data_IF_168885647096
#
_entry.id   IF_168885647096
#
_cell.length_a   1.000
_cell.length_b   1.000
_cell.length_c   1.000
_cell.angle_alpha   90.00
_cell.angle_beta   90.00
_cell.angle_gamma   90.00
#
_symmetry.space_group_name_H-M   'P 1'
#
loop_
_entity.id
_entity.type
_entity.pdbx_description
1 polymer ?
#
# COMPACT_ATOMS: atom_id res chain seq x y z
N UNK A 1 28.62 -99.65 -22.38
CA UNK A 1 27.76 -99.51 -21.23
C UNK A 1 26.22 -99.35 -21.83
N UNK A 2 25.47 -99.84 -22.25
CA UNK A 2 23.93 -100.02 -23.28
C UNK A 2 23.37 -98.78 -22.64
N UNK A 3 22.49 -98.37 -24.39
CA UNK A 3 22.09 -98.79 -25.52
C UNK A 3 20.49 -98.29 -26.23
N UNK A 4 20.74 -97.25 -26.78
CA UNK A 4 20.26 -96.87 -28.08
C UNK A 4 18.48 -96.54 -27.34
N UNK A 5 17.75 -96.43 -28.53
CA UNK A 5 16.57 -95.65 -28.96
C UNK A 5 16.00 -94.37 -29.03
N UNK A 6 15.73 -93.17 -29.78
CA UNK A 6 14.97 -93.65 -30.99
C UNK A 6 13.49 -92.69 -31.33
N UNK A 7 13.13 -92.10 -32.39
CA UNK A 7 11.72 -91.22 -32.97
C UNK A 7 10.70 -90.37 -31.51
N UNK A 8 9.72 -89.95 -31.95
CA UNK A 8 9.73 -89.08 -33.12
C UNK A 8 8.53 -88.65 -32.90
N UNK A 9 8.10 -87.22 -33.80
CA UNK A 9 6.97 -86.02 -33.84
C UNK A 9 5.76 -86.26 -33.69
N UNK A 10 5.72 -85.14 -33.26
CA UNK A 10 3.58 -85.19 -33.70
C UNK A 10 2.86 -83.88 -32.25
N UNK A 11 2.22 -82.92 -32.48
CA UNK A 11 1.48 -82.13 -32.34
C UNK A 11 0.11 -82.88 -31.65
N UNK A 12 -0.36 -82.31 -30.75
CA UNK A 12 -2.33 -81.53 -30.44
C UNK A 12 -2.01 -81.06 -29.45
N UNK A 13 -2.99 -79.65 -29.01
CA UNK A 13 -4.01 -78.96 -28.87
C UNK A 13 -5.08 -79.53 -27.90
N UNK A 14 -4.97 -78.77 -26.84
CA UNK A 14 -6.41 -77.93 -26.57
C UNK A 14 -6.42 -77.25 -25.13
N UNK A 15 -6.73 -76.10 -25.13
CA UNK A 15 -7.59 -75.24 -24.32
C UNK A 15 -7.73 -75.61 -22.83
N UNK A 16 -7.38 -74.47 -22.02
CA UNK A 16 -7.91 -74.37 -20.83
C UNK A 16 -8.40 -72.75 -20.83
N UNK A 17 -9.31 -72.29 -20.36
CA UNK A 17 -9.76 -70.19 -20.48
C UNK A 17 -9.67 -70.15 -19.06
N UNK A 18 -9.07 -68.66 -18.72
CA UNK A 18 -9.37 -68.15 -17.47
C UNK A 18 -9.80 -66.86 -17.86
N UNK A 19 -10.42 -66.25 -16.87
CA UNK A 19 -11.52 -65.36 -17.40
C UNK A 19 -11.07 -63.95 -16.95
N UNK A 20 -11.75 -62.82 -17.35
CA UNK A 20 -12.10 -61.45 -17.34
C UNK A 20 -12.21 -61.05 -15.92
N UNK A 21 -11.33 -60.93 -15.47
CA UNK A 21 -11.60 -59.71 -14.10
C UNK A 21 -11.35 -58.24 -14.53
N UNK A 22 -12.03 -57.52 -15.72
CA UNK A 22 -11.88 -55.84 -16.03
C UNK A 22 -12.63 -55.29 -14.39
N UNK A 23 -11.34 -54.55 -13.72
CA UNK A 23 -11.68 -54.10 -12.65
C UNK A 23 -11.47 -52.66 -13.21
N UNK A 24 -13.01 -51.61 -13.07
CA UNK A 24 -12.98 -51.04 -14.09
C UNK A 24 -12.80 -49.94 -12.66
N UNK A 25 -11.81 -49.22 -12.49
CA UNK A 25 -11.70 -47.79 -12.25
C UNK A 25 -12.52 -46.55 -12.01
N UNK A 26 -13.71 -46.99 -11.52
CA UNK A 26 -14.90 -45.16 -11.20
C UNK A 26 -13.82 -44.66 -10.63
N UNK A 27 -13.15 -43.61 -11.50
CA UNK A 27 -12.74 -42.48 -10.79
C UNK A 27 -13.74 -41.96 -10.72
N UNK A 28 -14.27 -41.87 -9.42
CA UNK A 28 -15.15 -40.35 -8.20
C UNK A 28 -13.97 -39.33 -8.71
N UNK A 29 -14.55 -38.19 -9.29
CA UNK A 29 -14.75 -37.17 -9.92
C UNK A 29 -15.26 -36.28 -9.01
N UNK A 30 -14.88 -36.26 -7.67
CA UNK A 30 -15.39 -35.38 -6.73
C UNK A 30 -15.08 -34.37 -6.83
N UNK A 31 -16.11 -33.53 -7.54
CA UNK A 31 -16.28 -31.76 -8.05
C UNK A 31 -15.65 -31.18 -6.92
N UNK A 32 -14.76 -30.82 -5.79
CA UNK A 32 -14.41 -30.14 -4.79
C UNK A 32 -14.80 -28.47 -5.86
N UNK A 33 -16.13 -28.34 -5.63
CA UNK A 33 -16.50 -26.84 -5.92
C UNK A 33 -15.63 -26.23 -4.87
N UNK A 34 -14.25 -25.89 -5.21
CA UNK A 34 -13.13 -24.79 -4.55
C UNK A 34 -14.52 -23.80 -4.25
N UNK A 35 -14.60 -23.30 -3.00
CA UNK A 35 -15.38 -22.05 -2.62
C UNK A 35 -14.69 -20.89 -2.85
N UNK A 36 -15.22 -20.11 -4.21
CA UNK A 36 -14.42 -18.89 -4.62
C UNK A 36 -14.30 -18.14 -3.60
N UNK A 37 -12.92 -18.03 -3.37
CA UNK A 37 -12.11 -17.07 -2.07
C UNK A 37 -12.15 -16.29 -2.85
N UNK A 38 -12.65 -15.22 -2.72
CA UNK A 38 -12.50 -13.71 -3.18
C UNK A 38 -11.14 -13.09 -2.79
N UNK A 39 -10.23 -12.82 -3.72
CA UNK A 39 -8.71 -12.36 -3.16
C UNK A 39 -8.89 -11.29 -2.21
N UNK A 40 -8.25 -10.73 -1.16
CA UNK A 40 -8.08 -9.51 -0.62
C UNK A 40 -7.46 -8.56 -1.12
N UNK A 41 -8.66 -7.40 -0.75
CA UNK A 41 -8.09 -6.36 -1.73
C UNK A 41 -6.75 -6.06 -1.93
N UNK A 42 -6.15 -5.94 -0.99
CA UNK A 42 -4.41 -5.72 -0.69
C UNK A 42 -3.81 -6.74 -1.32
N UNK A 43 -3.78 -7.77 -1.64
CA UNK A 43 -2.65 -8.66 -1.94
C UNK A 43 -2.40 -8.63 -3.40
N UNK A 44 -3.19 -8.05 -4.12
CA UNK A 44 -2.82 -7.72 -5.69
C UNK A 44 -2.07 -6.07 -5.99
N UNK A 45 -1.84 -6.02 -6.79
CA UNK A 45 -1.68 -5.11 -7.64
C UNK A 45 -2.16 -4.26 -8.88
N UNK A 46 -2.99 -5.00 -9.35
CA UNK A 46 -3.77 -5.27 -10.61
C UNK A 46 -4.45 -3.62 -10.67
N UNK A 47 -5.13 -2.49 -11.30
CA UNK A 47 -5.84 -1.68 -11.55
C UNK A 47 -7.18 -2.06 -11.84
N UNK A 48 -7.72 -1.47 -10.53
CA UNK A 48 -9.19 -1.68 -9.85
C UNK A 48 -9.79 -0.54 -10.79
N UNK A 49 -11.28 -0.91 -11.99
CA UNK A 49 -11.54 -0.13 -12.52
C UNK A 49 -13.20 -0.18 -11.99
N UNK A 50 -13.69 0.89 -11.67
CA UNK A 50 -14.90 1.35 -10.80
C UNK A 50 -15.53 2.71 -11.20
N UNK A 51 -17.16 2.50 -10.81
CA UNK A 51 -18.03 3.44 -11.11
C UNK A 51 -17.80 4.01 -9.63
N UNK A 52 -18.27 5.19 -9.60
CA UNK A 52 -18.89 5.38 -8.05
C UNK A 52 -20.11 6.58 -8.84
N UNK A 53 -21.47 6.21 -8.14
CA UNK A 53 -22.56 7.32 -8.83
C UNK A 53 -23.16 7.94 -7.43
N UNK A 54 -23.42 9.10 -7.01
CA UNK A 54 -23.52 9.72 -6.09
C UNK A 54 -23.97 11.32 -6.74
N UNK A 55 -24.69 12.16 -5.18
CA UNK A 55 -25.08 13.48 -5.35
C UNK A 55 -23.79 14.36 -5.27
N UNK A 56 -23.01 14.29 -6.61
CA UNK A 56 -21.63 14.52 -6.58
C UNK A 56 -21.02 15.88 -5.98
N UNK A 57 -21.87 16.56 -6.49
CA UNK A 57 -21.60 17.90 -6.37
C UNK A 57 -22.05 18.31 -4.84
N UNK A 58 -22.76 17.78 -4.25
CA UNK A 58 -22.75 18.21 -3.11
C UNK A 58 -22.48 17.44 -1.45
N UNK A 59 -21.67 15.96 -2.41
CA UNK A 59 -20.32 15.14 -1.31
C UNK A 59 -19.42 16.25 -1.41
N UNK A 60 -18.60 16.85 -2.45
CA UNK A 60 -17.67 17.14 -2.67
C UNK A 60 -16.96 18.55 -2.00
N UNK A 61 -18.88 19.39 -1.55
CA UNK A 61 -19.17 20.89 -0.86
C UNK A 61 -19.08 20.47 0.45
N UNK A 62 -19.42 19.26 0.98
CA UNK A 62 -19.99 18.78 2.17
C UNK A 62 -18.03 18.83 3.19
N UNK A 63 -17.61 19.88 3.42
CA UNK A 63 -16.12 19.81 3.90
C UNK A 63 -16.27 20.31 5.27
N UNK A 64 -17.28 20.80 6.19
CA UNK A 64 -17.55 21.38 7.06
C UNK A 64 -17.28 19.99 8.34
N UNK A 65 -17.13 20.28 9.85
CA UNK A 65 -16.67 19.65 10.73
C UNK A 65 -17.71 19.07 10.96
N UNK A 66 -18.76 18.97 10.47
CA UNK A 66 -20.19 18.09 11.02
C UNK A 66 -20.44 17.48 9.67
N UNK A 67 -19.86 17.49 8.64
CA UNK A 67 -20.37 16.78 7.29
C UNK A 67 -20.49 15.30 7.47
N UNK A 68 -21.41 14.71 6.58
CA UNK A 68 -22.36 13.69 6.79
C UNK A 68 -21.72 12.58 5.93
N UNK A 69 -22.45 11.24 5.92
CA UNK A 69 -21.97 10.28 4.89
C UNK A 69 -23.20 10.48 3.85
N UNK A 70 -23.06 10.64 2.39
CA UNK A 70 -23.90 11.02 1.23
C UNK A 70 -23.93 9.06 0.58
N UNK A 71 -25.26 8.77 0.16
CA UNK A 71 -25.96 7.28 -0.36
C UNK A 71 -24.65 7.31 -2.00
N UNK A 72 -24.40 6.52 -2.04
CA UNK A 72 -23.70 5.97 -3.43
C UNK A 72 -24.29 4.67 -3.61
N UNK A 73 -23.91 4.31 -4.72
CA UNK A 73 -24.00 3.51 -5.71
C UNK A 73 -22.47 3.06 -6.16
N UNK A 74 -21.76 2.13 -5.50
CA UNK A 74 -20.06 1.53 -6.47
C UNK A 74 -20.40 0.28 -7.51
N UNK A 75 -19.79 0.00 -8.31
CA UNK A 75 -20.07 -0.71 -9.14
C UNK A 75 -18.58 -1.17 -9.90
N UNK A 76 -18.40 -2.39 -10.08
CA UNK A 76 -17.06 -2.87 -11.11
C UNK A 76 -17.41 -4.64 -11.95
N UNK A 77 -16.73 -4.42 -12.58
CA UNK A 77 -16.75 -5.93 -13.40
C UNK A 77 -15.77 -6.85 -12.27
N UNK A 78 -16.71 -8.02 -12.75
CA UNK A 78 -15.87 -9.23 -12.03
C UNK A 78 -16.40 -10.53 -13.45
N UNK A 79 -15.52 -10.91 -13.87
CA UNK A 79 -15.52 -11.21 -15.16
C UNK A 79 -16.19 -10.42 -15.91
N UNK A 80 -17.23 -11.51 -16.54
CA UNK A 80 -18.26 -10.89 -16.74
C UNK A 80 -19.97 -10.30 -16.41
N UNK A 81 -19.42 -10.74 -15.24
CA UNK A 81 -20.64 -10.38 -13.97
C UNK A 81 -20.24 -8.82 -13.81
N UNK A 82 -21.58 -7.85 -13.86
CA UNK A 82 -21.21 -6.44 -13.01
C UNK A 82 -21.69 -6.69 -11.56
N UNK A 83 -20.93 -6.26 -10.70
CA UNK A 83 -20.59 -6.13 -9.55
C UNK A 83 -21.46 -4.69 -8.70
N UNK A 84 -22.94 -4.84 -8.39
CA UNK A 84 -23.25 -3.25 -7.40
C UNK A 84 -23.38 -3.20 -6.07
N UNK A 85 -23.17 -2.17 -5.26
CA UNK A 85 -23.58 -2.38 -3.76
C UNK A 85 -23.54 -0.82 -3.76
N UNK A 86 -24.80 -0.60 -2.42
CA UNK A 86 -24.81 0.24 -1.99
C UNK A 86 -23.57 0.90 -0.99
N UNK A 87 -23.32 2.11 -1.18
CA UNK A 87 -22.26 3.04 -0.14
C UNK A 87 -22.26 4.07 0.77
N UNK A 88 -21.81 4.01 1.35
CA UNK A 88 -21.83 5.87 1.88
C UNK A 88 -20.41 6.52 1.41
N UNK A 89 -20.70 7.69 1.05
CA UNK A 89 -19.17 8.43 1.01
C UNK A 89 -19.36 9.76 1.78
N UNK A 90 -18.10 10.14 2.48
CA UNK A 90 -17.61 11.04 3.47
C UNK A 90 -16.34 12.15 2.69
N UNK A 91 -16.37 13.02 2.87
CA UNK A 91 -14.67 13.67 2.89
C UNK A 91 -14.11 13.63 3.98
N UNK A 92 -12.55 13.55 3.79
CA UNK A 92 -11.81 13.51 4.60
C UNK A 92 -10.94 14.08 4.58
N UNK A 93 -9.55 14.38 5.27
CA UNK A 93 -8.73 15.03 5.42
C UNK A 93 -9.01 16.65 6.39
N UNK A 94 -7.97 16.62 6.33
CA UNK A 94 -6.91 18.57 7.12
C UNK A 94 -7.08 19.55 5.85
N UNK A 95 -6.08 19.70 5.12
CA UNK A 95 -5.52 20.40 4.24
C UNK A 95 -6.36 20.96 2.69
N UNK A 96 -6.34 18.91 2.27
CA UNK A 96 -7.31 18.17 1.46
C UNK A 96 -8.57 18.60 1.32
N UNK A 97 -9.19 19.13 2.31
CA UNK A 97 -10.23 18.93 2.73
C UNK A 97 -11.06 20.42 2.51
N UNK A 98 -10.05 21.10 2.72
CA UNK A 98 -9.95 22.52 2.00
C UNK A 98 -10.24 22.93 0.28
N UNK A 99 -11.68 23.55 0.16
CA UNK A 99 -12.16 23.65 -1.14
C UNK A 99 -11.10 23.93 -2.09
N UNK A 100 -10.12 25.40 -1.17
CA UNK A 100 -9.22 26.37 -2.44
C UNK A 100 -7.69 25.28 -2.67
N UNK A 101 -7.85 24.32 -2.02
CA UNK A 101 -6.46 23.63 -2.30
C UNK A 101 -7.16 21.89 -2.94
N UNK A 102 -8.28 21.51 -2.41
CA UNK A 102 -8.53 20.50 -3.34
C UNK A 102 -10.27 20.87 -3.71
N UNK A 103 -10.41 21.01 -4.46
CA UNK A 103 -12.06 21.32 -4.78
C UNK A 103 -12.64 19.47 -5.13
N UNK A 104 -11.94 18.28 -5.23
CA UNK A 104 -12.49 17.36 -5.06
C UNK A 104 -11.23 16.43 -3.91
N UNK A 105 -11.96 16.33 -2.75
CA UNK A 105 -11.31 16.30 -1.58
C UNK A 105 -10.99 14.70 -1.24
N UNK A 106 -10.23 14.49 -0.53
CA UNK A 106 -10.14 12.43 -0.32
C UNK A 106 -11.64 12.05 0.43
N UNK A 107 -11.69 11.17 0.13
CA UNK A 107 -13.02 10.69 0.62
C UNK A 107 -12.86 9.29 1.58
N UNK A 108 -14.14 8.95 2.11
CA UNK A 108 -13.99 8.04 3.20
C UNK A 108 -15.29 7.02 2.70
N UNK A 109 -15.34 5.81 2.21
CA UNK A 109 -16.09 5.10 1.80
C UNK A 109 -16.43 3.70 3.22
N UNK A 110 -17.63 3.61 3.02
CA UNK A 110 -17.98 2.75 4.14
C UNK A 110 -19.05 1.78 3.15
N UNK A 111 -19.00 0.72 3.77
CA UNK A 111 -19.28 -0.44 2.48
C UNK A 111 -20.77 -1.09 3.65
N UNK A 112 -21.66 -1.20 2.49
CA UNK A 112 -22.78 -2.40 3.01
C UNK A 112 -22.29 -3.56 3.50
N UNK A 113 -22.37 -4.00 5.00
CA UNK A 113 -21.63 -5.06 5.05
C UNK A 113 -22.42 -6.53 4.36
N UNK A 114 -23.59 -6.65 4.32
CA UNK A 114 -24.31 -7.57 3.76
C UNK A 114 -24.16 -7.75 2.09
N UNK A 115 -23.70 -6.36 1.34
CA UNK A 115 -23.72 -6.64 -0.30
C UNK A 115 -22.32 -6.90 -0.65
N UNK A 116 -21.14 -6.54 0.49
CA UNK A 116 -19.96 -6.47 0.45
C UNK A 116 -19.44 -8.37 0.39
N UNK A 117 -19.83 -8.80 0.82
CA UNK A 117 -19.35 -10.20 1.89
C UNK A 117 -18.68 -11.51 0.69
N UNK A 118 -19.22 -11.04 -0.77
CA UNK A 118 -19.30 -11.57 -1.70
C UNK A 118 -18.71 -11.17 -2.88
N UNK A 119 -17.78 -9.80 -2.42
CA UNK A 119 -17.16 -8.82 -3.34
C UNK A 119 -15.58 -9.06 -3.40
N UNK A 120 -15.40 -7.47 -3.93
CA UNK A 120 -13.84 -7.52 -3.98
C UNK A 120 -13.60 -6.54 -2.77
N UNK A 121 -14.31 -6.43 -1.94
CA UNK A 121 -14.39 -5.14 -0.65
C UNK A 121 -14.92 -6.16 0.26
N UNK A 122 -15.35 -7.70 -0.03
CA UNK A 122 -15.09 -8.55 1.19
C UNK A 122 -14.45 -8.44 2.67
N UNK A 123 -14.96 -8.21 3.81
CA UNK A 123 -14.13 -7.72 5.20
C UNK A 123 -13.76 -6.07 5.33
N UNK A 124 -13.79 -5.59 4.06
CA UNK A 124 -13.46 -3.79 4.20
C UNK A 124 -15.32 -2.92 4.68
N UNK A 125 -14.88 -3.13 6.23
CA UNK A 125 -15.95 -1.99 6.89
C UNK A 125 -15.94 -0.22 6.66
N UNK A 126 -14.63 0.08 5.91
CA UNK A 126 -14.81 1.59 5.92
C UNK A 126 -13.23 1.81 5.34
N UNK A 127 -12.99 2.11 4.06
CA UNK A 127 -11.58 2.61 3.27
C UNK A 127 -11.09 3.89 3.79
N UNK A 128 -10.22 4.18 3.49
CA UNK A 128 -9.75 5.73 2.95
C UNK A 128 -9.41 5.61 1.47
N UNK A 129 -10.26 6.56 0.68
CA UNK A 129 -9.64 6.35 -0.61
C UNK A 129 -9.18 8.06 -0.87
N UNK A 130 -7.94 8.22 -1.14
CA UNK A 130 -6.52 9.10 -1.74
C UNK A 130 -7.65 9.48 -2.72
N UNK A 131 -7.49 10.67 -3.08
CA UNK A 131 -8.41 11.05 -4.45
C UNK A 131 -7.46 12.27 -5.44
N UNK A 132 -7.87 12.68 -6.53
CA UNK A 132 -7.22 13.47 -7.27
C UNK A 132 -7.16 15.12 -7.00
N UNK A 133 -7.47 15.23 -6.22
CA UNK A 133 -7.46 16.36 -5.67
C UNK A 133 -8.33 17.85 -6.70
N UNK A 134 -7.98 18.20 -7.99
CA UNK A 134 -8.02 18.47 -8.96
C UNK A 134 -8.85 18.23 -10.70
N UNK A 135 -9.68 18.84 -10.95
CA UNK A 135 -10.54 18.21 -11.99
C UNK A 135 -9.63 18.16 -13.14
N UNK A 136 -9.15 19.33 -13.32
CA UNK A 136 -8.83 19.48 -14.49
C UNK A 136 -7.00 20.02 -14.82
N UNK A 137 -6.51 19.96 -13.84
CA UNK A 137 -5.15 19.39 -13.91
C UNK A 137 -4.44 18.21 -13.76
N UNK A 138 -4.09 17.61 -14.62
CA UNK A 138 -3.19 16.35 -14.54
C UNK A 138 -1.75 16.52 -13.70
N UNK A 139 -1.89 16.96 -13.44
CA UNK A 139 -0.28 16.92 -12.80
C UNK A 139 -0.93 16.76 -11.00
N UNK A 140 -2.15 16.90 -11.10
CA UNK A 140 -3.00 16.45 -9.64
C UNK A 140 -2.91 14.94 -9.55
N UNK A 141 -3.08 14.09 -10.48
CA UNK A 141 -3.05 13.15 -10.58
C UNK A 141 -2.10 12.11 -10.88
N UNK A 142 -0.57 12.72 -11.70
CA UNK A 142 0.74 12.32 -11.21
C UNK A 142 0.93 12.36 -9.58
N UNK A 143 0.89 13.89 -9.04
CA UNK A 143 0.90 13.76 -7.37
C UNK A 143 0.40 12.79 -6.76
N UNK A 144 -1.19 11.84 -7.06
CA UNK A 144 -1.65 11.22 -6.61
C UNK A 144 -0.90 9.40 -6.63
N UNK A 145 -0.38 9.95 -8.02
CA UNK A 145 0.73 8.23 -8.43
C UNK A 145 1.72 8.33 -7.70
N UNK A 146 2.13 9.47 -7.21
CA UNK A 146 3.71 9.47 -6.28
C UNK A 146 3.27 9.42 -4.81
N UNK A 147 2.04 10.13 -4.70
CA UNK A 147 2.23 9.41 -3.36
C UNK A 147 1.95 7.73 -2.82
N UNK A 148 0.87 7.11 -3.92
CA UNK A 148 0.54 5.44 -4.08
C UNK A 148 1.74 5.29 -4.41
N UNK A 149 2.86 5.44 -5.16
CA UNK A 149 4.56 4.62 -4.80
C UNK A 149 5.58 4.83 -3.79
N UNK A 150 5.17 6.20 -3.25
CA UNK A 150 5.96 6.16 -1.80
C UNK A 150 5.52 5.12 -0.76
N UNK A 151 3.87 4.92 -0.82
CA UNK A 151 3.46 3.42 0.13
C UNK A 151 4.08 2.09 -0.24
N UNK A 152 4.41 1.94 -1.44
CA UNK A 152 4.54 1.14 -2.40
C UNK A 152 6.27 0.70 -2.12
N UNK A 153 6.73 1.98 -1.92
CA UNK A 153 8.76 2.26 -1.61
C UNK A 153 8.08 1.74 -0.26
N UNK A 154 7.62 1.95 0.72
CA UNK A 154 7.64 1.58 2.07
C UNK A 154 7.63 0.53 2.13
N UNK A 155 6.75 -0.17 1.90
CA UNK A 155 6.32 -1.97 2.02
C UNK A 155 7.64 -2.40 1.68
N UNK A 156 8.60 -2.23 0.98
CA UNK A 156 9.92 -3.07 0.59
C UNK A 156 10.77 -2.94 1.66
N UNK A 157 10.58 -1.86 2.31
CA UNK A 157 11.51 -1.66 4.30
C UNK A 157 10.77 -2.24 4.94
N UNK A 158 9.13 -2.20 5.15
CA UNK A 158 8.91 -2.63 6.36
C UNK A 158 7.42 -3.36 6.33
N UNK A 159 7.72 -4.67 6.42
CA UNK A 159 6.20 -5.30 6.53
C UNK A 159 5.04 -4.42 7.50
N UNK A 160 5.57 -3.66 8.37
CA UNK A 160 4.57 -2.73 9.20
C UNK A 160 4.28 -1.70 8.35
N UNK A 161 3.64 -1.71 7.16
CA UNK A 161 3.39 -0.78 6.64
C UNK A 161 2.12 -0.76 6.18
N UNK A 162 1.19 0.72 5.63
CA UNK A 162 -0.02 0.37 5.33
C UNK A 162 0.38 0.15 3.46
N UNK A 163 -0.65 -1.15 3.50
CA UNK A 163 -0.94 -1.62 1.55
C UNK A 163 -1.89 -0.51 1.11
N UNK A 164 -1.74 -0.74 -0.11
CA UNK A 164 -2.34 0.30 -0.88
C UNK A 164 -2.77 -0.25 -2.24
N UNK A 165 -4.08 0.07 -2.72
CA UNK A 165 -4.93 -0.67 -3.85
C UNK A 165 -4.87 0.95 -4.97
N UNK A 166 -4.76 0.62 -6.40
CA UNK A 166 -5.00 1.87 -7.08
C UNK A 166 -6.19 1.32 -8.33
N UNK A 167 -6.98 2.37 -8.20
CA UNK A 167 -8.10 2.77 -8.93
C UNK A 167 -8.13 3.51 -9.76
N UNK A 168 -8.87 3.16 -10.77
CA UNK A 168 -9.37 4.32 -11.83
C UNK A 168 -10.91 4.47 -12.08
N UNK A 169 -11.23 5.22 -11.12
CA UNK A 169 -12.58 5.82 -10.46
C UNK A 169 -13.78 6.61 -11.80
N UNK A 170 -14.93 6.20 -12.33
CA UNK A 170 -15.62 6.77 -13.00
C UNK A 170 -16.39 7.26 -12.20
N UNK A 171 -16.65 8.48 -12.09
CA UNK A 171 -17.72 9.29 -10.76
C UNK A 171 -18.76 9.92 -11.54
N UNK A 172 -19.98 9.75 -11.32
CA UNK A 172 -21.15 10.03 -12.26
C UNK A 172 -22.10 10.74 -10.93
N UNK A 173 -22.35 11.78 -11.59
CA UNK A 173 -23.08 12.88 -10.34
C UNK A 173 -24.79 12.19 -10.74
N UNK A 174 -25.71 11.72 -9.96
CA UNK A 174 -26.65 11.19 -10.07
C UNK A 174 -27.76 12.68 -10.50
N UNK A 175 -27.70 14.07 -9.72
CA UNK A 175 -28.17 15.38 -10.29
C UNK A 175 -28.09 15.89 -11.62
N UNK A 176 -26.73 15.30 -12.03
CA UNK A 176 -26.27 15.99 -13.30
C UNK A 176 -25.69 17.18 -13.17
N UNK A 177 -25.07 18.10 -12.08
CA UNK A 177 -25.07 19.12 -11.91
C UNK A 177 -23.14 19.24 -11.87
N UNK A 178 -22.61 18.35 -12.30
CA UNK A 178 -21.26 17.72 -12.63
C UNK A 178 -21.39 16.76 -13.75
N UNK A 179 -20.18 16.92 -15.01
CA UNK A 179 -20.21 15.92 -15.95
C UNK A 179 -19.55 15.18 -15.24
N UNK A 180 -19.47 13.69 -15.84
CA UNK A 180 -18.52 12.49 -15.74
C UNK A 180 -16.95 12.46 -15.68
N UNK A 181 -16.31 12.29 -14.45
CA UNK A 181 -15.41 12.38 -14.22
C UNK A 181 -14.53 10.91 -14.26
N UNK A 182 -13.31 11.09 -14.88
CA UNK A 182 -12.30 9.63 -14.86
C UNK A 182 -11.07 9.79 -14.38
N UNK A 183 -10.72 9.16 -12.92
CA UNK A 183 -9.81 9.61 -12.40
C UNK A 183 -8.86 8.25 -11.58
N UNK A 184 -7.57 8.24 -11.43
CA UNK A 184 -7.20 7.43 -10.85
C UNK A 184 -7.41 8.06 -9.01
N UNK A 185 -7.43 7.37 -8.27
CA UNK A 185 -7.82 7.08 -6.91
C UNK A 185 -6.86 5.84 -6.56
N UNK A 186 -6.40 5.28 -4.88
CA UNK A 186 -5.99 4.71 -4.17
C UNK A 186 -6.74 4.31 -2.81
N UNK A 187 -6.95 3.40 -2.37
CA UNK A 187 -7.59 2.68 -1.07
C UNK A 187 -6.15 2.61 -0.38
N UNK A 188 -6.51 3.02 0.96
CA UNK A 188 -5.37 2.48 2.05
C UNK A 188 -5.93 1.39 2.60
N UNK A 189 -4.81 0.17 3.21
CA UNK A 189 -5.44 -0.74 4.00
C UNK A 189 -5.94 -0.07 5.51
N UNK A 190 -6.83 -0.37 6.03
CA UNK A 190 -7.60 -0.39 7.37
C UNK A 190 -6.47 -0.49 8.50
N UNK A 191 -6.37 0.18 9.16
CA UNK A 191 -5.38 0.14 10.37
C UNK A 191 -5.20 -1.23 11.29
N UNK A 192 -6.64 -1.28 11.85
CA UNK A 192 -6.72 -2.74 12.22
C UNK A 192 -6.16 -3.90 11.73
N UNK A 193 -6.38 -3.98 10.11
CA UNK A 193 -6.23 -5.12 9.30
C UNK A 193 -4.66 -4.86 9.54
N UNK A 194 -4.24 -3.84 9.16
CA UNK A 194 -2.41 -3.38 8.70
C UNK A 194 -1.90 -4.09 10.27
N UNK A 195 -2.73 -4.20 10.81
CA UNK A 195 -1.71 -4.28 12.54
C UNK A 195 -2.06 -5.61 12.30
N UNK A 196 -3.40 -5.97 12.60
CA UNK A 196 -3.44 -8.04 12.66
C UNK A 196 -2.67 -8.61 11.65
N UNK A 197 -2.30 -8.18 9.97
CA UNK A 197 -1.90 -9.20 9.43
C UNK A 197 0.22 -9.29 10.18
N UNK A 198 0.17 -8.28 10.69
CA UNK A 198 1.90 -7.76 11.21
C UNK A 198 1.78 -8.71 13.00
N UNK A 199 0.67 -9.33 12.95
CA UNK A 199 0.49 -9.96 14.56
C UNK A 199 0.70 -9.39 15.38
N UNK A 200 0.10 -8.31 15.55
CA UNK A 200 0.23 -6.89 16.47
C UNK A 200 -1.28 -6.50 16.54
N UNK A 201 -1.16 -5.40 17.80
CA UNK A 201 -2.75 -4.61 17.94
C UNK A 201 -2.09 -3.08 17.44
N UNK A 202 -3.07 -2.37 17.67
CA UNK A 202 -2.70 -0.99 17.03
C UNK A 202 -2.86 -0.66 18.92
N UNK A 203 -2.58 0.71 18.77
CA UNK A 203 -2.36 1.40 19.56
C UNK A 203 -2.45 2.95 19.66
N UNK A 204 -3.65 3.79 20.45
CA UNK A 204 -4.26 4.75 20.29
C UNK A 204 -4.12 5.44 21.33
N UNK A 205 -2.16 6.09 21.52
CA UNK A 205 -2.35 6.30 22.50
C UNK A 205 -2.34 8.39 22.39
N UNK A 206 -2.04 9.73 22.90
CA UNK A 206 -1.83 11.07 22.28
C UNK A 206 -0.46 11.27 22.02
N UNK A 207 0.36 10.44 22.92
CA UNK A 207 1.77 10.61 22.61
C UNK A 207 2.61 9.78 22.96
N UNK A 208 3.94 9.92 22.62
CA UNK A 208 5.04 8.81 23.05
C UNK A 208 6.30 9.31 23.07
N UNK A 209 7.22 9.27 23.45
CA UNK A 209 8.34 9.47 23.05
C UNK A 209 9.07 8.51 21.82
N UNK A 210 10.28 8.81 21.12
CA UNK A 210 10.57 8.20 20.01
C UNK A 210 11.33 6.83 20.95
N UNK A 211 12.47 7.29 22.07
CA UNK A 211 12.28 6.03 22.76
C UNK A 211 11.79 5.24 23.33
N UNK A 212 10.77 5.56 23.48
CA UNK A 212 9.85 4.33 24.07
C UNK A 212 9.30 3.37 22.64
N UNK A 213 9.49 3.62 21.37
CA UNK A 213 9.23 2.95 20.71
C UNK A 213 10.31 1.77 20.23
N UNK A 214 9.75 0.90 18.84
CA UNK A 214 11.55 0.07 19.30
C UNK A 214 12.43 0.84 17.96
N UNK A 215 14.10 1.10 18.47
CA UNK A 215 14.65 2.16 17.90
C UNK A 215 14.92 1.85 16.48
N UNK A 216 15.35 0.32 16.00
CA UNK A 216 15.88 -0.23 15.05
C UNK A 216 14.71 0.02 13.86
N UNK A 217 13.35 -0.01 14.27
CA UNK A 217 12.28 0.42 13.30
C UNK A 217 12.27 1.86 13.08
N UNK A 218 12.08 3.06 14.28
CA UNK A 218 12.02 4.27 14.09
C UNK A 218 13.27 5.16 13.47
N UNK A 219 14.45 4.54 13.39
CA UNK A 219 15.71 4.49 12.68
C UNK A 219 15.33 4.61 10.94
N UNK A 220 15.28 2.90 10.56
CA UNK A 220 14.82 2.84 9.43
C UNK A 220 13.63 3.70 8.94
N UNK A 221 12.45 4.11 9.62
CA UNK A 221 11.46 5.07 9.09
C UNK A 221 12.20 6.82 9.12
N UNK A 222 13.12 6.77 9.96
CA UNK A 222 13.06 7.97 9.68
C UNK A 222 14.76 8.46 8.75
N UNK A 223 15.28 6.91 8.06
CA UNK A 223 16.03 7.27 7.01
C UNK A 223 15.23 7.10 5.82
N UNK A 224 13.75 6.36 5.47
CA UNK A 224 13.26 6.55 4.50
C UNK A 224 12.08 7.78 4.28
N UNK A 225 11.86 8.53 5.53
CA UNK A 225 11.36 9.13 5.51
C UNK A 225 12.57 10.49 5.37
N UNK A 226 13.93 10.17 5.17
CA UNK A 226 14.64 11.01 4.49
C UNK A 226 15.21 10.99 3.29
N UNK A 227 15.08 9.75 2.92
CA UNK A 227 15.13 8.91 0.82
C UNK A 227 14.00 10.09 0.33
N UNK A 228 12.78 10.11 1.24
CA UNK A 228 11.58 10.36 0.22
C UNK A 228 11.49 12.17 0.53
N UNK A 229 12.17 12.89 1.26
CA UNK A 229 12.16 14.10 1.49
C UNK A 229 10.84 14.19 2.27
N UNK A 230 10.47 13.42 2.95
CA UNK A 230 9.65 13.67 4.16
C UNK A 230 9.82 14.07 5.52
N UNK A 231 9.14 15.62 5.51
CA UNK A 231 9.73 16.21 6.95
C UNK A 231 8.12 16.39 7.74
N UNK A 232 7.23 16.03 7.01
CA UNK A 232 5.95 16.10 7.66
C UNK A 232 5.33 15.04 8.73
N UNK A 233 6.17 14.95 9.62
CA UNK A 233 5.75 13.95 10.62
C UNK A 233 6.09 14.16 12.22
N UNK A 234 5.98 12.98 12.91
CA UNK A 234 6.48 12.96 14.62
C UNK A 234 5.83 11.88 15.40
N UNK A 235 7.27 11.44 15.98
CA UNK A 235 6.68 9.79 16.86
C UNK A 235 6.18 10.89 18.08
N UNK A 236 6.24 12.35 18.58
CA UNK A 236 6.30 12.61 20.08
C UNK A 236 5.02 12.98 20.12
N UNK A 237 4.16 13.50 18.68
CA UNK A 237 2.90 13.79 18.50
C UNK A 237 2.05 13.12 17.66
N UNK A 238 2.06 11.69 17.02
CA UNK A 238 1.54 11.08 16.00
C UNK A 238 0.80 11.69 15.05
N UNK A 239 2.08 12.63 14.86
CA UNK A 239 1.38 13.77 13.40
C UNK A 239 1.81 12.76 12.45
N UNK A 240 1.37 11.96 11.73
CA UNK A 240 1.13 11.43 10.32
C UNK A 240 2.42 9.80 10.96
N UNK A 241 1.65 9.38 12.16
CA UNK A 241 2.14 8.20 12.42
C UNK A 241 1.41 7.77 13.26
N UNK A 242 1.12 5.89 13.00
CA UNK A 242 0.45 5.16 13.74
C UNK A 242 1.44 4.03 14.27
N UNK A 243 0.89 3.64 15.46
CA UNK A 243 1.36 2.83 16.61
C UNK A 243 0.77 1.14 16.43
N UNK A 244 1.57 0.28 16.24
CA UNK A 244 1.29 -1.36 16.79
C UNK A 244 2.05 -1.89 17.55
N UNK A 245 1.79 -2.83 17.85
CA UNK A 245 2.60 -3.52 19.32
C UNK A 245 2.31 -5.04 19.58
N UNK A 246 3.15 -5.60 19.53
CA UNK A 246 2.68 -7.05 19.97
C UNK A 246 1.70 -7.33 21.36
N UNK A 247 2.18 -6.89 22.41
CA UNK A 247 0.90 -6.65 23.22
C UNK A 247 0.96 -5.02 23.42
N UNK A 248 -0.38 -4.82 24.54
CA UNK A 248 -0.29 -3.82 25.50
C UNK A 248 0.61 -3.13 26.21
N UNK A 249 2.04 -3.78 26.45
CA UNK A 249 3.03 -3.24 27.06
C UNK A 249 4.14 -3.41 26.65
N UNK A 250 4.37 -4.07 25.18
CA UNK A 250 5.47 -3.60 24.71
C UNK A 250 5.52 -2.49 23.64
N UNK A 251 7.34 -2.29 23.54
CA UNK A 251 7.37 -0.81 23.00
C UNK A 251 6.87 -1.32 21.41
N UNK A 252 5.93 -0.26 20.70
CA UNK A 252 5.55 -0.21 19.61
C UNK A 252 6.45 0.13 18.64
N UNK A 253 6.17 -0.42 17.36
CA UNK A 253 6.42 0.08 16.16
C UNK A 253 5.60 1.45 15.84
N UNK A 254 6.29 2.55 15.39
CA UNK A 254 5.86 3.66 14.63
C UNK A 254 5.56 3.04 13.06
N UNK A 255 4.31 3.58 12.30
CA UNK A 255 4.06 3.54 11.10
C UNK A 255 3.78 4.95 10.12
N UNK A 256 4.74 4.98 9.68
CA UNK A 256 4.69 6.64 8.90
C UNK A 256 2.94 6.48 8.00
N UNK A 257 2.35 7.21 7.50
CA UNK A 257 1.33 7.24 6.76
C UNK A 257 0.81 9.03 6.64
N UNK A 258 0.20 9.15 5.37
CA UNK A 258 -0.22 10.56 4.70
C UNK A 258 1.21 11.36 4.46
N UNK A 259 1.77 10.79 2.70
CA UNK A 259 2.90 11.56 2.12
C UNK A 259 2.72 12.49 1.41
N UNK A 260 1.59 13.01 1.17
CA UNK A 260 1.39 13.67 0.75
C UNK A 260 2.12 15.27 0.82
N UNK A 261 2.73 15.42 1.41
CA UNK A 261 3.88 16.72 1.69
C UNK A 261 5.37 15.96 1.46
N UNK A 262 5.39 14.88 1.10
CA UNK A 262 7.03 14.61 0.57
C UNK A 262 7.33 15.34 -0.86
N UNK A 263 8.87 15.42 -1.01
CA UNK A 263 9.25 16.03 -2.05
C UNK A 263 8.95 15.15 -3.24
N UNK A 264 8.73 13.91 -3.01
CA UNK A 264 8.77 13.16 -4.12
C UNK A 264 7.39 13.52 -4.66
N UNK A 265 5.83 13.55 -3.86
CA UNK A 265 4.97 14.29 -4.34
C UNK A 265 4.75 15.57 -5.16
N UNK A 266 5.77 16.81 -4.49
CA UNK A 266 6.10 17.91 -4.92
C UNK A 266 4.41 18.34 -5.46
N UNK A 267 3.88 18.49 -3.79
CA UNK A 267 2.81 19.28 -4.09
C UNK A 267 2.72 20.58 -4.09
N UNK A 268 2.05 21.70 -4.77
CA UNK A 268 2.04 22.80 -5.01
C UNK A 268 1.46 23.52 -3.85
N UNK A 269 0.90 22.91 -3.10
CA UNK A 269 0.17 23.43 -1.48
C UNK A 269 1.35 23.00 -0.39
N UNK A 270 2.28 21.98 -0.41
CA UNK A 270 3.20 21.64 0.32
C UNK A 270 3.65 23.13 0.46
N UNK A 271 4.20 23.59 1.86
CA UNK A 271 5.14 24.24 2.30
C UNK A 271 6.11 23.99 3.56
N UNK A 272 8.05 24.52 3.26
CA UNK A 272 8.33 24.13 4.48
C UNK A 272 7.57 24.31 5.65
N UNK A 273 7.96 23.50 7.13
CA UNK A 273 7.91 23.75 8.20
C UNK A 273 8.57 24.68 9.12
N UNK A 274 8.38 25.78 9.32
CA UNK A 274 9.07 27.28 9.55
C UNK A 274 9.77 26.91 11.13
N UNK A 275 9.63 25.46 11.33
CA UNK A 275 10.34 25.18 12.44
C UNK A 275 11.08 24.35 12.21
N UNK A 276 11.31 23.97 10.99
CA UNK A 276 12.15 23.12 10.21
C UNK A 276 13.17 24.29 9.35
N UNK A 277 14.71 24.19 9.69
CA UNK A 277 15.32 25.31 9.30
C UNK A 277 15.79 25.02 7.78
N UNK A 278 15.27 24.75 7.36
CA UNK A 278 14.67 23.98 5.71
C UNK A 278 13.99 25.13 4.45
N UNK A 279 14.51 25.39 3.80
CA UNK A 279 14.39 26.66 2.28
C UNK A 279 12.84 25.93 1.37
N UNK A 280 13.19 25.22 1.16
CA UNK A 280 12.17 24.10 0.47
C UNK A 280 11.76 22.60 0.84
N UNK A 281 10.50 22.24 0.35
CA UNK A 281 9.92 21.05 0.74
C UNK A 281 10.89 20.13 0.34
N UNK A 282 12.36 20.40 -1.18
CA UNK A 282 13.27 19.56 -1.43
C UNK A 282 13.88 18.96 -1.10
N UNK A 283 14.38 20.14 0.26
CA UNK A 283 15.26 20.19 1.22
C UNK A 283 15.40 18.97 2.24
N UNK A 284 16.33 17.75 1.95
CA UNK A 284 16.38 16.74 2.87
C UNK A 284 16.55 16.97 4.54
N UNK A 285 15.91 16.49 5.14
CA UNK A 285 16.17 17.24 6.55
C UNK A 285 16.06 15.31 7.75
N UNK A 286 17.33 14.96 8.23
CA UNK A 286 17.02 13.94 9.18
C UNK A 286 16.58 14.41 10.24
N UNK A 287 15.49 14.16 10.17
CA UNK A 287 14.59 14.13 11.67
C UNK A 287 14.77 12.86 12.61
N UNK A 288 15.56 11.58 12.55
CA UNK A 288 15.89 11.24 13.44
C UNK A 288 16.47 11.88 14.84
N UNK A 289 16.58 10.38 15.77
CA UNK A 289 17.51 10.95 16.85
C UNK A 289 18.78 10.29 16.24
N UNK A 290 19.68 11.14 17.65
CA UNK A 290 21.44 10.31 16.84
C UNK A 290 21.52 8.67 17.17
N UNK A 291 22.24 8.88 15.97
CA UNK A 291 22.53 6.88 16.41
C UNK A 291 23.99 6.91 16.06
N UNK A 292 24.40 5.32 16.44
CA UNK A 292 25.88 5.55 16.02
C UNK A 292 26.17 5.04 14.35
N UNK A 293 27.40 5.36 13.61
CA UNK A 293 27.77 5.21 12.34
C UNK A 293 27.48 3.50 12.03
N UNK A 294 27.64 2.89 13.17
CA UNK A 294 27.26 1.30 12.92
C UNK A 294 25.86 1.09 12.98
N UNK A 295 25.27 1.81 13.78
CA UNK A 295 23.85 1.47 13.77
C UNK A 295 23.30 2.29 12.19
N UNK A 296 23.41 3.13 11.82
CA UNK A 296 23.15 3.44 10.77
C UNK A 296 23.46 2.88 9.45
N UNK A 297 24.90 2.65 9.26
CA UNK A 297 25.22 1.23 8.33
C UNK A 297 24.38 0.03 8.29
N UNK A 298 24.07 -0.34 9.08
CA UNK A 298 23.31 -1.56 9.35
C UNK A 298 22.16 -1.32 8.61
N UNK A 299 21.23 -0.17 8.47
CA UNK A 299 20.05 0.26 8.08
C UNK A 299 20.52 0.97 6.80
N UNK A 300 21.12 1.50 6.09
CA UNK A 300 22.12 1.68 4.79
C UNK A 300 21.94 1.03 4.09
N UNK A 301 22.54 -0.45 4.19
CA UNK A 301 23.00 -1.37 3.86
C UNK A 301 21.52 -1.99 3.09
N UNK A 302 20.71 -2.33 4.20
CA UNK A 302 18.79 -2.32 3.18
C UNK A 302 18.86 -1.82 2.11
N UNK A 303 18.83 -0.40 2.50
CA UNK A 303 18.59 0.58 1.54
C UNK A 303 19.70 0.25 0.09
N UNK A 304 21.12 0.17 -0.26
CA UNK A 304 21.68 -0.55 -1.11
C UNK A 304 21.11 -1.62 -1.76
N UNK A 305 21.12 -2.57 -0.84
CA UNK A 305 20.38 -3.89 -1.41
C UNK A 305 19.02 -4.20 -2.54
N UNK A 306 18.17 -3.12 -1.52
CA UNK A 306 16.83 -3.00 -1.86
C UNK A 306 16.62 -1.38 -3.16
N UNK A 307 18.31 -1.30 -3.77
CA UNK A 307 17.98 0.10 -4.63
C UNK A 307 17.16 -0.67 -6.14
N UNK A 308 17.75 -1.56 -6.60
CA UNK A 308 17.23 -1.79 -7.72
C UNK A 308 15.91 -1.62 -7.61
N UNK A 309 15.22 -2.80 -6.57
CA UNK A 309 13.54 -2.85 -6.88
C UNK A 309 12.55 -1.48 -6.36
N UNK A 310 13.62 -0.93 -5.55
CA UNK A 310 12.78 0.58 -4.98
C UNK A 310 12.86 1.40 -6.73
N UNK A 311 14.06 1.36 -7.78
CA UNK A 311 13.87 2.16 -8.66
C UNK A 311 12.78 1.81 -9.69
N UNK A 312 12.68 0.26 -9.25
CA UNK A 312 11.82 -0.57 -10.27
C UNK A 312 10.18 0.34 -9.85
N UNK A 313 10.03 0.40 -8.79
CA UNK A 313 8.68 0.87 -8.41
C UNK A 313 8.24 2.25 -9.23
N UNK A 314 9.13 2.32 -9.19
CA UNK A 314 8.55 3.77 -10.47
C UNK A 314 8.60 3.94 -11.94
N UNK A 315 9.88 2.94 -12.40
CA UNK A 315 10.14 2.82 -13.52
C UNK A 315 9.03 1.34 -14.50
N UNK A 316 8.75 0.76 -13.55
CA UNK A 316 7.21 -0.07 -14.18
C UNK A 316 6.00 0.62 -14.10
N UNK A 317 5.88 1.70 -13.48
CA UNK A 317 4.82 2.17 -13.40
C UNK A 317 4.10 2.94 -14.89
N UNK A 318 3.26 2.27 -15.60
CA UNK A 318 2.56 2.62 -16.72
C UNK A 318 2.11 4.11 -16.85
N UNK A 319 1.67 4.76 -15.30
CA UNK A 319 0.46 5.66 -14.96
C UNK A 319 1.36 6.82 -14.70
N UNK A 320 2.42 6.49 -13.77
CA UNK A 320 3.24 7.84 -14.24
C UNK A 320 4.22 8.37 -15.21
N UNK A 321 4.06 9.70 -15.20
CA UNK A 321 4.65 10.08 -16.68
C UNK A 321 6.90 10.00 -16.59
N UNK A 322 7.41 9.78 -17.89
CA UNK A 322 8.84 9.77 -17.48
C UNK A 322 9.57 10.93 -17.09
N UNK A 323 9.22 12.05 -17.07
CA UNK A 323 9.53 13.51 -16.54
C UNK A 323 9.83 13.53 -14.84
N UNK A 324 8.11 12.64 -14.43
CA UNK A 324 8.21 12.20 -12.80
C UNK A 324 8.64 11.37 -12.94
N UNK A 325 9.11 10.34 -13.64
CA UNK A 325 10.18 9.10 -13.27
C UNK A 325 11.39 9.38 -12.88
N UNK A 326 12.29 10.16 -13.99
CA UNK A 326 13.31 10.47 -14.09
C UNK A 326 13.62 11.74 -12.66
N UNK A 327 12.82 12.41 -12.48
CA UNK A 327 12.74 13.18 -11.25
C UNK A 327 12.90 12.68 -10.07
N UNK A 328 12.44 11.75 -10.07
CA UNK A 328 12.41 10.47 -8.92
C UNK A 328 13.69 9.89 -8.70
N UNK A 329 13.97 9.74 -9.71
CA UNK A 329 15.54 8.44 -10.17
C UNK A 329 16.89 9.22 -9.26
N UNK A 330 16.53 10.48 -9.88
CA UNK A 330 17.51 11.73 -9.92
C UNK A 330 17.32 12.26 -8.03
N UNK A 331 16.36 12.27 -7.65
CA UNK A 331 16.40 12.78 -6.27
C UNK A 331 16.89 11.12 -5.27
N UNK A 332 16.85 9.76 -5.46
CA UNK A 332 17.12 9.03 -5.04
C UNK A 332 18.40 8.71 -5.22
N UNK A 333 19.08 9.15 -6.17
CA UNK A 333 20.42 9.33 -6.89
C UNK A 333 21.15 9.90 -5.91
N UNK A 334 20.62 11.37 -5.58
CA UNK A 334 21.14 12.24 -4.33
C UNK A 334 21.21 10.88 -3.03
N UNK A 335 20.13 10.29 -2.76
CA UNK A 335 20.55 9.80 -1.16
C UNK A 335 20.94 8.76 -1.27
N UNK A 336 21.56 8.04 -2.00
CA UNK A 336 22.67 7.02 -2.33
C UNK A 336 24.12 7.54 -2.41
N UNK A 337 24.53 8.24 -3.19
CA UNK A 337 25.97 9.38 -3.34
C UNK A 337 25.60 10.15 -1.51
N UNK A 338 24.85 10.28 -0.51
CA UNK A 338 25.33 10.47 0.63
C UNK A 338 25.37 9.53 1.32
N UNK A 339 24.39 8.56 1.59
CA UNK A 339 24.83 7.41 2.24
C UNK A 339 26.13 6.76 1.83
N UNK A 340 26.44 6.41 0.61
CA UNK A 340 27.94 6.15 0.03
C UNK A 340 29.15 6.78 0.33
N UNK A 341 28.46 8.12 1.39
CA UNK A 341 29.75 8.86 1.58
C UNK A 341 30.13 9.06 3.29
N UNK A 342 31.06 8.12 4.12
CA UNK A 342 30.99 8.75 5.05
C UNK A 342 31.24 10.35 5.54
N UNK A 343 31.54 11.11 5.12
CA UNK A 343 31.96 12.26 5.62
C UNK A 343 30.65 12.85 5.08
N UNK A 344 29.66 12.59 4.64
CA UNK A 344 28.10 12.92 3.98
C UNK A 344 27.13 12.74 5.48
N UNK A 345 27.11 10.95 5.57
CA UNK A 345 26.73 10.44 6.33
C UNK A 345 26.67 11.00 7.84
N UNK A 346 27.91 11.41 8.04
CA UNK A 346 28.09 12.10 9.53
C UNK A 346 27.84 13.43 9.96
N UNK A 347 27.91 14.08 8.68
CA UNK A 347 27.17 15.80 8.81
C UNK A 347 25.67 15.30 8.59
N UNK A 348 25.35 14.73 7.73
CA UNK A 348 23.37 14.40 7.70
C UNK A 348 22.96 13.83 8.86
N UNK A 349 23.48 12.68 8.95
CA UNK A 349 22.36 11.97 10.09
C UNK A 349 23.17 11.52 11.27
N UNK A 350 24.39 12.38 11.68
CA UNK A 350 25.22 12.08 13.16
C UNK A 350 25.05 13.61 13.54
N UNK A 351 25.77 14.61 13.13
CA UNK A 351 25.89 15.61 13.53
C UNK A 351 24.51 16.83 13.76
N UNK A 352 23.89 16.46 12.44
CA UNK A 352 22.38 17.41 12.51
C UNK A 352 21.78 16.41 12.98
N UNK A 353 22.04 15.44 13.63
CA UNK A 353 21.09 14.04 13.96
C UNK A 353 19.80 15.54 15.29
N UNK A 354 19.11 14.87 15.65
CA UNK A 354 18.31 15.32 17.15
C UNK A 354 18.99 14.73 18.41
N UNK A 355 19.09 15.44 19.07
CA UNK A 355 19.61 14.84 20.36
C UNK A 355 18.87 14.83 21.93
N UNK A 356 18.72 13.82 22.54
CA UNK A 356 17.76 13.39 23.54
C UNK A 356 18.59 14.68 24.67
N UNK A 357 17.14 15.31 24.69
CA UNK A 357 17.36 16.28 25.97
C UNK A 357 16.91 15.50 27.71
N UNK A 358 17.36 14.82 28.30
CA UNK A 358 17.01 14.36 28.88
C UNK A 358 16.93 15.48 30.37
N UNK A 359 15.67 15.92 30.84
CA UNK A 359 15.35 16.94 31.65
C UNK A 359 15.89 16.94 32.94
N UNK A 360 17.27 17.72 33.33
CA UNK A 360 17.67 17.19 34.71
C UNK A 360 16.25 17.02 35.25
#
# INVERSE_FOLDING_TARGET
MNSKIRYIVFSFLLILLSSINSLGLSQNIQDSVSLFKAPNLFESDTLIKLSITTNLRTLVRDIGEKNKYHKARLSYHLGDSIVTMSVQLKTRGNFRKDRSICPFPPIRIKFNKAESSYSLFHRQGKLKMVTHCQNKNERYQQMLLQEYLIYKAYNLFSPESFNVRLAEITYKDSKNQMGPLKKYAFFIEDFEDMAGRNGKIPRYEKKIHQDHTLIGKVTKLAVFQYLVGNTDWGVPTLHNIKLIAKTPTSRPVPVPYDFDWASLVNAPYAVPNPKLNIKSIHDRLYRGYKRTAKDLEYIFREFRMKKAALYEIYTSCPYLNDKEKERVLNYFDEFYEIIDNPKAVKREFIDNARTIKYKK
#
